data_IF_081336471890
#
_entry.id   IF_081336471890
#
_cell.length_a   1.000
_cell.length_b   1.000
_cell.length_c   1.000
_cell.angle_alpha   90.00
_cell.angle_beta   90.00
_cell.angle_gamma   90.00
#
_symmetry.space_group_name_H-M   'P 1'
#
loop_
_entity.id
_entity.type
_entity.pdbx_description
1 polymer ?
#
# COMPACT_ATOMS: atom_id res chain seq x y z
N UNK A 1 -1.24 13.90 11.91
CA UNK A 1 -1.97 12.65 11.89
C UNK A 1 -1.82 12.04 13.12
N UNK A 2 -2.81 12.36 14.07
CA UNK A 2 -3.05 11.86 15.49
C UNK A 2 -2.65 10.34 16.08
N UNK A 3 -2.24 10.28 16.44
CA UNK A 3 -1.22 8.65 17.32
C UNK A 3 -2.45 8.18 17.71
N UNK A 4 -3.47 8.39 18.24
CA UNK A 4 -4.57 7.75 18.23
C UNK A 4 -5.75 7.24 17.58
N UNK A 5 -5.20 7.32 16.25
CA UNK A 5 -5.96 6.65 15.36
C UNK A 5 -5.21 5.43 14.59
N UNK A 6 -3.42 5.05 15.25
CA UNK A 6 -2.97 3.70 14.62
C UNK A 6 -2.44 3.95 13.11
N UNK A 7 -2.35 4.88 12.07
CA UNK A 7 -2.45 4.26 10.74
C UNK A 7 -1.02 5.34 10.39
N UNK A 8 -0.39 5.92 11.36
CA UNK A 8 0.83 6.33 11.19
C UNK A 8 1.88 5.04 10.72
N UNK A 9 2.44 3.97 11.56
CA UNK A 9 3.01 3.10 10.81
C UNK A 9 2.62 2.46 9.63
N UNK A 10 1.38 1.78 9.66
CA UNK A 10 0.71 1.49 8.29
C UNK A 10 1.34 1.88 6.96
N UNK A 11 1.08 3.53 7.02
CA UNK A 11 1.38 4.72 5.93
C UNK A 11 2.44 4.44 5.66
N UNK A 12 3.45 4.78 6.67
CA UNK A 12 4.98 4.48 6.79
C UNK A 12 5.48 3.11 5.60
N UNK A 13 4.63 2.01 6.10
CA UNK A 13 5.00 0.45 5.83
C UNK A 13 4.87 0.60 4.56
N UNK A 14 3.63 1.26 3.95
CA UNK A 14 3.04 1.06 2.63
C UNK A 14 3.74 1.77 1.45
N UNK A 15 4.05 3.32 2.47
CA UNK A 15 4.91 4.17 1.71
C UNK A 15 6.24 3.31 1.25
N UNK A 16 6.85 2.81 2.04
CA UNK A 16 8.21 2.42 1.53
C UNK A 16 8.38 1.64 0.48
N UNK A 17 6.84 0.26 0.77
CA UNK A 17 6.53 -0.71 0.24
C UNK A 17 6.31 -0.27 -1.37
N UNK A 18 5.45 0.93 -1.81
CA UNK A 18 5.07 1.33 -2.84
C UNK A 18 6.04 2.03 -3.54
N UNK A 19 7.10 2.61 -2.92
CA UNK A 19 8.23 3.68 -3.38
C UNK A 19 9.27 2.04 -3.48
N UNK A 20 9.84 1.25 -3.00
CA UNK A 20 10.48 0.13 -3.72
C UNK A 20 10.19 -0.15 -4.77
N UNK A 21 8.60 -0.66 -5.27
CA UNK A 21 8.30 -0.81 -6.46
C UNK A 21 8.62 -0.04 -7.16
N UNK A 22 8.46 1.10 -7.45
CA UNK A 22 8.32 2.25 -8.04
C UNK A 22 10.12 2.23 -8.30
N UNK A 23 11.09 2.06 -7.60
CA UNK A 23 12.29 2.40 -7.72
C UNK A 23 12.91 1.46 -8.62
N UNK A 24 12.45 -0.14 -8.09
CA UNK A 24 12.98 -1.25 -8.82
C UNK A 24 12.97 -1.57 -10.58
N UNK A 25 11.67 -0.76 -11.13
CA UNK A 25 11.17 -0.21 -12.18
C UNK A 25 11.65 -0.05 -12.75
N UNK A 26 12.62 1.68 -12.47
CA UNK A 26 13.47 2.21 -13.08
C UNK A 26 14.42 1.87 -13.96
N UNK A 27 14.64 2.33 -15.19
CA UNK A 27 15.60 1.89 -15.57
C UNK A 27 17.15 2.77 -15.08
N UNK A 28 18.22 1.97 -15.24
CA UNK A 28 19.35 2.42 -14.92
C UNK A 28 19.73 3.60 -14.73
N UNK A 29 19.36 4.56 -15.51
CA UNK A 29 19.51 5.48 -16.66
C UNK A 29 19.34 6.77 -17.08
N UNK A 30 18.01 6.88 -16.42
CA UNK A 30 17.36 8.18 -16.40
C UNK A 30 16.98 8.97 -15.43
N UNK A 31 17.40 10.50 -15.44
CA UNK A 31 16.43 11.15 -14.22
C UNK A 31 15.15 11.63 -14.31
N UNK A 32 14.81 11.92 -15.70
CA UNK A 32 13.62 11.94 -15.83
C UNK A 32 12.48 10.81 -15.66
N UNK A 33 12.68 9.56 -15.87
CA UNK A 33 11.95 8.58 -15.34
C UNK A 33 11.80 8.31 -13.85
N UNK A 34 12.56 9.17 -13.09
CA UNK A 34 12.61 9.31 -11.20
C UNK A 34 11.07 10.06 -11.35
N UNK A 35 11.21 10.91 -11.73
CA UNK A 35 10.06 11.70 -11.74
C UNK A 35 8.43 11.72 -11.82
N UNK A 36 8.38 10.54 -13.27
CA UNK A 36 7.35 10.43 -13.56
C UNK A 36 7.22 9.17 -12.42
N UNK A 37 8.01 8.17 -12.33
CA UNK A 37 7.65 7.34 -11.18
C UNK A 37 7.28 7.83 -9.51
N UNK A 38 7.67 9.16 -9.29
CA UNK A 38 7.87 9.73 -7.84
C UNK A 38 6.02 10.46 -8.60
N UNK A 39 5.70 10.74 -9.61
CA UNK A 39 4.14 11.76 -9.91
C UNK A 39 3.47 10.18 -9.47
N UNK A 40 3.83 9.18 -10.12
CA UNK A 40 2.97 8.00 -10.24
C UNK A 40 2.42 7.52 -8.00
N UNK A 41 3.76 7.42 -8.01
CA UNK A 41 3.82 7.20 -6.32
C UNK A 41 2.98 8.05 -5.75
N UNK A 42 3.23 9.68 -6.07
CA UNK A 42 2.28 10.25 -5.53
C UNK A 42 0.55 10.40 -5.92
N UNK A 43 0.46 10.06 -6.55
CA UNK A 43 -1.18 9.96 -7.19
C UNK A 43 -1.50 8.40 -6.40
N UNK A 44 -0.87 7.78 -5.76
CA UNK A 44 -1.36 6.25 -5.56
C UNK A 44 -1.62 6.82 -4.05
N UNK A 45 -0.72 7.13 -3.77
CA UNK A 45 0.01 7.58 -1.71
C UNK A 45 -1.47 9.02 -1.29
N UNK A 46 -1.00 10.07 -2.08
CA UNK A 46 -1.90 10.78 -1.70
C UNK A 46 -3.33 10.80 -1.00
N UNK A 47 -4.35 9.90 -1.99
CA UNK A 47 -5.61 10.40 -1.46
C UNK A 47 -5.73 8.81 -0.05
N UNK A 48 -4.73 8.16 -0.54
CA UNK A 48 -4.98 7.24 0.85
C UNK A 48 -4.25 8.14 2.53
N UNK A 49 -3.96 8.73 2.11
CA UNK A 49 -2.69 9.54 3.05
C UNK A 49 -3.77 10.95 3.74
N UNK A 50 -4.98 11.27 3.02
CA UNK A 50 -5.79 12.04 2.92
C UNK A 50 -6.75 11.50 3.75
N UNK A 51 -7.31 10.14 3.24
CA UNK A 51 -8.33 9.77 4.10
C UNK A 51 -7.67 9.37 5.18
N UNK A 52 -6.83 8.49 5.35
CA UNK A 52 -5.92 8.65 6.85
C UNK A 52 -5.64 9.39 7.75
N UNK A 53 -5.50 10.72 7.15
CA UNK A 53 -5.75 11.97 7.71
C UNK A 53 -7.08 12.30 8.73
N UNK A 54 -8.00 12.16 7.72
CA UNK A 54 -9.86 12.26 8.23
C UNK A 54 -10.33 11.55 8.87
N UNK A 55 -9.89 10.37 8.40
CA UNK A 55 -10.09 9.14 9.74
C UNK A 55 -9.46 9.29 11.55
N UNK A 56 -8.16 9.91 11.13
CA UNK A 56 -7.33 9.88 12.38
C UNK A 56 -7.93 10.91 13.20
N UNK A 57 -8.37 12.08 12.53
CA UNK A 57 -9.63 13.07 13.64
C UNK A 57 -10.68 12.91 13.83
N UNK A 58 -11.13 11.63 13.30
CA UNK A 58 -12.47 10.84 13.86
C UNK A 58 -12.24 10.07 15.39
N UNK A 59 -10.84 9.63 15.28
CA UNK A 59 -10.48 8.69 16.30
C UNK A 59 -10.36 10.33 17.66
N UNK A 60 -9.76 10.94 16.86
CA UNK A 60 -9.25 12.21 18.37
C UNK A 60 -10.87 12.51 19.31
N UNK A 61 -12.06 12.20 18.68
CA UNK A 61 -13.15 12.75 18.78
C UNK A 61 -13.60 11.14 19.80
N UNK A 62 -13.22 10.46 19.39
CA UNK A 62 -13.04 8.99 20.53
C UNK A 62 -12.28 8.83 21.53
N UNK A 63 -11.23 9.57 21.57
CA UNK A 63 -10.09 9.34 22.55
C UNK A 63 -10.44 10.90 23.46
N UNK A 64 -10.66 11.89 23.10
CA UNK A 64 -10.72 13.01 24.07
C UNK A 64 -11.74 13.14 25.34
N UNK A 65 -11.63 13.79 25.95
CA UNK A 65 -12.26 14.36 27.59
C UNK A 65 -13.53 15.42 27.36
N UNK A 66 -14.06 15.59 26.08
CA UNK A 66 -15.29 16.66 26.23
C UNK A 66 -15.94 16.05 25.90
N UNK A 67 -17.55 16.73 26.60
CA UNK A 67 -19.01 16.29 26.38
C UNK A 67 -19.22 15.34 25.08
N UNK A 68 -18.90 15.58 23.90
CA UNK A 68 -19.39 15.46 22.64
C UNK A 68 -18.31 13.93 22.73
N UNK A 69 -17.40 14.28 23.21
CA UNK A 69 -16.63 12.41 22.54
C UNK A 69 -17.11 11.73 23.75
N UNK A 70 -17.75 12.10 24.83
CA UNK A 70 -18.83 11.10 26.29
C UNK A 70 -19.79 10.70 25.31
N UNK A 71 -20.30 11.68 24.57
CA UNK A 71 -21.73 10.75 23.92
C UNK A 71 -21.13 10.00 22.49
N UNK A 72 -20.41 10.59 22.09
CA UNK A 72 -19.95 9.59 21.38
C UNK A 72 -19.26 8.07 21.61
N UNK A 73 -18.55 8.38 22.68
CA UNK A 73 -18.67 6.93 23.17
C UNK A 73 -19.62 6.03 23.95
N UNK A 74 -20.71 6.91 24.19
CA UNK A 74 -21.76 6.25 24.55
C UNK A 74 -22.48 5.31 23.63
N UNK A 75 -22.57 5.87 22.67
CA UNK A 75 -23.16 5.42 20.96
C UNK A 75 -22.16 4.27 20.87
N UNK A 76 -20.92 4.76 20.60
CA UNK A 76 -20.20 3.21 20.16
C UNK A 76 -20.19 2.67 21.43
N UNK A 77 -20.24 1.89 22.22
CA UNK A 77 -20.37 0.75 23.08
C UNK A 77 -21.57 0.25 23.58
N UNK A 78 -22.88 1.07 23.25
CA UNK A 78 -23.84 0.61 23.27
C UNK A 78 -24.73 0.43 22.21
N UNK A 79 -24.72 1.42 21.15
CA UNK A 79 -25.57 0.50 20.20
C UNK A 79 -25.26 0.23 19.00
N UNK A 80 -23.78 0.19 18.80
CA UNK A 80 -23.40 -0.36 17.84
C UNK A 80 -22.70 -1.67 17.99
N UNK A 81 -22.92 -2.82 17.08
CA UNK A 81 -23.17 -3.89 17.14
C UNK A 81 -21.85 -4.71 17.00
N UNK A 82 -20.84 -5.76 17.72
CA UNK A 82 -20.03 -5.80 17.87
C UNK A 82 -19.11 -6.23 16.71
N UNK A 83 -20.28 -6.99 16.02
CA UNK A 83 -20.11 -7.94 14.69
C UNK A 83 -19.71 -6.35 13.37
N UNK A 84 -20.50 -5.31 13.86
CA UNK A 84 -20.34 -4.04 12.50
C UNK A 84 -18.99 -3.44 12.95
N UNK A 85 -18.83 -3.41 14.53
CA UNK A 85 -17.30 -2.55 14.96
C UNK A 85 -16.68 -3.64 14.18
N UNK A 86 -16.27 -4.81 14.15
CA UNK A 86 -15.80 -5.78 13.53
C UNK A 86 -15.78 -5.72 12.14
N UNK A 87 -16.52 -5.99 11.73
CA UNK A 87 -16.42 -5.47 10.37
C UNK A 87 -15.86 -4.04 9.45
N UNK A 88 -15.99 -3.08 10.02
CA UNK A 88 -15.17 -1.83 9.52
C UNK A 88 -13.59 -1.96 10.51
N UNK A 89 -13.71 -2.07 11.19
CA UNK A 89 -11.86 -2.21 11.98
C UNK A 89 -11.18 -3.71 10.78
N UNK A 90 -11.79 -4.30 10.45
CA UNK A 90 -11.11 -5.63 9.54
C UNK A 90 -10.91 -4.93 8.38
N UNK A 91 -12.43 -4.16 7.55
CA UNK A 91 -12.33 -4.26 6.22
C UNK A 91 -11.06 -2.76 6.07
N UNK A 92 -11.42 -1.95 7.08
CA UNK A 92 -10.75 -0.28 6.55
C UNK A 92 -9.08 -0.74 7.30
N UNK A 93 -8.76 -1.47 8.41
CA UNK A 93 -7.57 -1.33 8.81
C UNK A 93 -6.40 -2.51 8.80
N UNK A 94 -7.42 -3.64 8.32
CA UNK A 94 -6.64 -5.17 8.48
C UNK A 94 -6.05 -5.66 6.80
N UNK A 95 -7.71 -5.12 6.32
CA UNK A 95 -7.35 -5.53 4.91
C UNK A 95 -6.00 -4.91 3.71
N UNK A 96 -5.11 -4.28 4.43
CA UNK A 96 -3.65 -3.64 3.72
C UNK A 96 -2.56 -4.55 4.30
N UNK A 97 -2.25 -5.38 2.67
CA UNK A 97 -0.80 -6.25 2.78
C UNK A 97 -0.15 -5.92 2.00
N UNK A 98 0.70 -4.63 2.32
CA UNK A 98 1.83 -4.28 1.36
C UNK A 98 3.11 -5.37 0.92
N UNK A 99 2.65 -5.48 -0.24
CA UNK A 99 3.95 -6.23 -0.70
C UNK A 99 4.24 -6.10 -1.75
N UNK A 100 5.99 -6.36 -1.84
CA UNK A 100 7.11 -5.72 -2.99
C UNK A 100 6.99 -6.80 -3.84
N UNK A 101 7.12 -6.08 -5.03
CA UNK A 101 6.80 -6.41 -6.45
C UNK A 101 7.93 -7.75 -6.95
N UNK A 102 9.01 -7.45 -6.35
CA UNK A 102 9.96 -8.38 -7.25
C UNK A 102 10.36 -9.43 -6.18
N UNK A 103 9.22 -10.14 -5.00
CA UNK A 103 9.41 -11.07 -4.39
C UNK A 103 7.72 -11.67 -4.78
N UNK A 104 7.79 -13.05 -4.90
CA UNK A 104 7.24 -14.32 -4.86
C UNK A 104 5.64 -14.10 -4.34
N UNK A 105 4.37 -14.16 -5.02
CA UNK A 105 3.57 -14.04 -4.49
C UNK A 105 2.99 -14.31 -3.32
N UNK A 106 2.58 -13.74 -2.43
CA UNK A 106 2.47 -14.34 -0.95
C UNK A 106 0.77 -15.51 -0.87
N UNK A 107 0.38 -15.98 -0.71
CA UNK A 107 -0.71 -16.88 -0.85
C UNK A 107 -1.98 -16.37 -0.13
N UNK A 108 -2.91 -15.67 -0.50
CA UNK A 108 -4.12 -15.22 0.51
C UNK A 108 -4.54 -16.04 1.27
N UNK A 109 -4.24 -15.81 2.96
CA UNK A 109 -4.60 -16.31 3.85
C UNK A 109 -5.44 -15.66 4.80
N UNK A 110 -6.86 -16.16 4.89
CA UNK A 110 -8.11 -15.61 5.70
C UNK A 110 -9.14 -15.42 5.38
N UNK A 111 -9.98 -14.61 5.53
CA UNK A 111 -11.53 -14.53 5.18
C UNK A 111 -11.43 -13.38 4.54
N UNK A 112 -10.57 -12.25 4.52
CA UNK A 112 -10.37 -11.12 4.08
C UNK A 112 -9.53 -10.55 3.20
N UNK A 113 -10.41 -10.40 1.83
CA UNK A 113 -9.70 -10.08 1.08
C UNK A 113 -8.33 -8.88 0.61
N UNK A 114 -7.09 -8.67 -0.12
CA UNK A 114 -6.20 -7.98 0.47
C UNK A 114 -6.70 -6.38 -0.12
N UNK A 115 -6.47 -5.18 0.37
CA UNK A 115 -6.89 -4.31 -1.11
C UNK A 115 -5.89 -4.38 -2.34
N UNK A 116 -6.50 -3.09 -3.12
CA UNK A 116 -6.07 -3.36 -4.39
C UNK A 116 -4.37 -2.65 -4.06
N UNK A 117 -3.74 -2.95 -5.10
CA UNK A 117 -2.39 -2.13 -4.56
C UNK A 117 -1.90 -1.52 -6.45
N UNK A 118 -1.76 -0.57 -7.02
CA UNK A 118 -1.45 -0.36 -7.69
C UNK A 118 -0.35 -0.38 -8.41
N UNK A 119 0.78 0.29 -7.68
CA UNK A 119 2.68 -0.28 -7.48
C UNK A 119 2.62 -1.59 -7.89
N UNK A 120 2.24 -2.70 -7.03
CA UNK A 120 2.63 -3.77 -7.27
C UNK A 120 2.16 -4.89 -8.59
N UNK A 121 0.87 -4.37 -9.03
CA UNK A 121 0.35 -4.98 -10.55
C UNK A 121 1.48 -4.44 -11.16
N UNK A 122 1.84 -2.87 -11.04
CA UNK A 122 1.93 -2.50 -12.38
C UNK A 122 3.96 -2.98 -12.62
N UNK A 123 4.44 -2.88 -11.34
CA UNK A 123 5.95 -2.83 -11.31
C UNK A 123 5.86 -4.55 -11.59
N UNK A 124 5.17 -5.43 -11.41
CA UNK A 124 5.35 -6.82 -12.30
C UNK A 124 5.11 -6.75 -13.23
N UNK A 125 4.27 -5.98 -13.54
CA UNK A 125 4.43 -6.33 -15.45
C UNK A 125 5.41 -5.73 -16.14
N UNK A 126 6.29 -4.49 -15.90
CA UNK A 126 7.25 -4.39 -16.34
C UNK A 126 8.22 -5.23 -15.63
N UNK A 127 8.85 -5.58 -14.65
CA UNK A 127 9.45 -6.64 -14.61
C UNK A 127 9.29 -7.83 -15.32
N UNK A 128 8.63 -8.68 -15.37
CA UNK A 128 8.18 -9.24 -16.09
C UNK A 128 8.61 -9.01 -17.73
N UNK A 129 8.11 -7.92 -18.24
CA UNK A 129 8.67 -7.67 -19.41
C UNK A 129 9.90 -7.36 -19.69
N UNK A 130 11.00 -6.73 -18.88
CA UNK A 130 12.38 -6.70 -18.37
C UNK A 130 13.24 -8.06 -18.44
N UNK A 131 12.31 -9.21 -17.40
CA UNK A 131 13.05 -10.59 -17.86
C UNK A 131 12.59 -10.95 -18.87
N UNK A 132 11.62 -10.79 -19.76
CA UNK A 132 11.88 -11.64 -20.89
C UNK A 132 12.56 -10.89 -22.16
N UNK A 133 12.86 -9.52 -22.09
CA UNK A 133 14.05 -8.49 -22.93
C UNK A 133 14.94 -9.50 -22.70
N UNK A 134 15.47 -9.91 -21.48
CA UNK A 134 17.22 -10.28 -21.15
C UNK A 134 17.05 -11.44 -21.38
N UNK A 135 16.00 -12.31 -21.48
CA UNK A 135 16.09 -13.83 -22.01
C UNK A 135 16.32 -13.59 -23.22
N UNK A 136 15.84 -12.57 -24.11
CA UNK A 136 15.82 -12.87 -25.39
C UNK A 136 17.51 -12.29 -26.23
N UNK A 137 18.08 -11.14 -24.87
CA UNK A 137 19.58 -10.74 -25.39
C UNK A 137 20.66 -11.86 -24.95
N UNK A 138 20.20 -12.65 -24.06
CA UNK A 138 21.13 -13.77 -23.15
C UNK A 138 21.20 -14.90 -24.32
N UNK A 139 20.61 -15.19 -25.25
CA UNK A 139 20.90 -16.63 -26.08
C UNK A 139 21.63 -16.08 -27.45
N UNK A 140 21.27 -14.70 -27.52
CA UNK A 140 22.69 -14.32 -28.48
C UNK A 140 23.59 -14.25 -28.22
N UNK A 141 23.83 -13.79 -26.86
CA UNK A 141 25.44 -13.80 -26.40
C UNK A 141 26.21 -14.99 -26.22
N UNK A 142 25.77 -16.20 -25.86
CA UNK A 142 25.99 -17.31 -25.89
C UNK A 142 26.64 -18.30 -27.14
N UNK A 143 25.59 -17.80 -28.30
CA UNK A 143 25.83 -18.24 -29.25
C UNK A 143 26.89 -17.97 -30.19
N UNK A 144 27.56 -16.72 -29.98
CA UNK A 144 28.53 -16.53 -30.35
C UNK A 144 29.92 -16.44 -29.45
N UNK A 145 29.86 -17.13 -28.26
CA UNK A 145 31.21 -17.74 -27.97
C UNK A 145 31.58 -18.93 -28.03
N UNK A 146 30.63 -19.83 -28.92
CA UNK A 146 31.04 -21.18 -29.72
C UNK A 146 31.21 -21.22 -31.03
N UNK A 147 31.75 -19.73 -31.69
CA UNK A 147 32.31 -20.39 -32.72
C UNK A 147 33.88 -19.56 -32.66
#
# INVERSE_FOLDING_TARGET
LHPSGGVSTLNTITDAVTLANWIKTLPSSSPCTLADALKEYYAERRPVAREALDRSALYTTLVGKTVVSSAVRAVVKHILPTWFWRRLVTNHQLAVRPQVAYLEKVEERGNVGKRYQASLEKARKILAEQEAEKDKVYPLCVAVSSM
#
